data_IF_473154279509
#
_entry.id   IF_473154279509
#
_cell.length_a   1.000
_cell.length_b   1.000
_cell.length_c   1.000
_cell.angle_alpha   90.00
_cell.angle_beta   90.00
_cell.angle_gamma   90.00
#
_symmetry.space_group_name_H-M   'P 1'
#
loop_
_entity.id
_entity.type
_entity.pdbx_description
1 polymer ?
#
# COMPACT_ATOMS: atom_id res chain seq x y z
N UNK A 1 28.61 19.86 -75.18
CA UNK A 1 28.22 21.58 -75.36
C UNK A 1 28.40 22.64 -74.64
N UNK A 2 28.36 23.97 -75.12
CA UNK A 2 28.02 25.08 -74.16
C UNK A 2 26.76 25.31 -73.63
N UNK A 3 26.52 25.66 -72.63
CA UNK A 3 26.97 26.94 -71.70
C UNK A 3 26.56 27.34 -70.33
N UNK A 4 26.62 27.71 -69.70
CA UNK A 4 27.93 28.51 -68.53
C UNK A 4 27.93 28.44 -66.80
N UNK A 5 28.94 28.68 -66.21
CA UNK A 5 29.93 29.36 -65.71
C UNK A 5 29.52 29.70 -64.30
N UNK A 6 30.42 30.08 -63.20
CA UNK A 6 30.04 30.37 -62.31
C UNK A 6 30.89 31.79 -61.93
N UNK A 7 30.67 32.44 -60.82
CA UNK A 7 31.43 33.72 -59.92
C UNK A 7 31.49 33.03 -58.53
N UNK A 8 32.42 33.59 -57.81
CA UNK A 8 34.34 33.83 -58.10
C UNK A 8 34.67 33.15 -56.91
N UNK A 9 35.83 33.18 -56.74
CA UNK A 9 36.66 32.71 -55.68
C UNK A 9 38.35 33.66 -55.85
N UNK A 10 38.90 34.15 -54.49
CA UNK A 10 40.05 34.66 -54.33
C UNK A 10 39.61 36.20 -54.12
N UNK A 11 40.17 37.23 -53.51
CA UNK A 11 41.51 37.89 -53.70
C UNK A 11 41.46 38.87 -52.42
N UNK A 12 42.81 38.65 -51.72
CA UNK A 12 43.88 39.48 -50.88
C UNK A 12 43.24 40.21 -49.50
N UNK A 13 43.82 40.26 -48.31
CA UNK A 13 45.13 40.61 -48.00
C UNK A 13 45.23 42.08 -47.82
N UNK A 14 44.98 43.02 -46.45
CA UNK A 14 46.10 43.66 -45.91
C UNK A 14 46.84 44.73 -47.06
N UNK A 15 46.37 45.65 -46.65
CA UNK A 15 46.95 46.86 -47.19
C UNK A 15 46.85 48.45 -46.03
N UNK A 16 47.79 49.48 -45.77
CA UNK A 16 47.94 50.82 -45.25
C UNK A 16 46.84 51.08 -43.99
N UNK A 17 47.41 51.71 -43.12
CA UNK A 17 48.38 52.50 -43.67
C UNK A 17 47.15 54.14 -43.53
N UNK A 18 46.67 55.21 -42.41
CA UNK A 18 47.78 55.91 -41.91
C UNK A 18 46.62 57.21 -41.12
N UNK A 19 47.07 58.11 -40.37
CA UNK A 19 48.28 58.56 -39.51
C UNK A 19 48.53 59.59 -38.25
N UNK A 20 48.86 59.37 -36.99
CA UNK A 20 48.65 60.33 -36.14
C UNK A 20 47.40 60.68 -35.24
N UNK A 21 47.64 61.19 -33.73
CA UNK A 21 48.87 61.73 -33.46
C UNK A 21 49.44 61.28 -32.01
N UNK A 22 50.28 62.07 -31.25
CA UNK A 22 50.21 61.88 -29.74
C UNK A 22 49.66 62.57 -28.51
N UNK A 23 49.34 62.05 -27.08
CA UNK A 23 50.56 62.49 -25.82
C UNK A 23 49.76 61.67 -24.65
N UNK A 24 50.81 61.50 -24.01
CA UNK A 24 51.19 61.34 -22.58
C UNK A 24 49.67 62.36 -21.45
N UNK A 25 49.81 62.15 -19.88
CA UNK A 25 49.34 60.97 -19.54
C UNK A 25 48.61 60.56 -18.29
N UNK A 26 48.56 59.29 -17.43
CA UNK A 26 48.42 59.47 -15.85
C UNK A 26 47.26 60.58 -15.09
N UNK A 27 46.44 59.97 -14.72
CA UNK A 27 46.06 60.52 -13.23
C UNK A 27 44.95 59.09 -13.03
N UNK A 28 44.97 59.20 -10.94
CA UNK A 28 44.28 58.37 -9.94
C UNK A 28 43.11 58.96 -9.48
N UNK A 29 42.19 58.02 -9.21
CA UNK A 29 41.11 58.35 -8.11
C UNK A 29 40.12 56.75 -7.85
N UNK A 30 40.01 56.68 -6.60
CA UNK A 30 38.94 56.01 -5.94
C UNK A 30 37.32 55.50 -6.34
N UNK A 31 36.75 54.34 -6.28
CA UNK A 31 36.00 54.04 -5.96
C UNK A 31 34.66 55.01 -5.66
N UNK A 32 33.20 54.70 -6.06
CA UNK A 32 32.38 53.72 -5.15
C UNK A 32 31.56 52.69 -5.49
N UNK A 33 30.92 52.44 -4.48
CA UNK A 33 30.49 50.98 -4.23
C UNK A 33 28.87 50.95 -5.45
N UNK A 34 27.91 50.29 -5.61
CA UNK A 34 26.42 49.83 -6.33
C UNK A 34 25.91 48.96 -5.21
N UNK A 35 24.77 49.03 -5.08
CA UNK A 35 23.98 48.45 -3.99
C UNK A 35 23.52 47.07 -4.82
N UNK A 36 22.66 46.25 -3.76
CA UNK A 36 22.42 44.57 -3.98
C UNK A 36 21.11 44.58 -4.10
N UNK A 37 20.21 43.52 -5.68
CA UNK A 37 19.42 43.16 -6.09
C UNK A 37 18.36 42.15 -4.52
N UNK A 38 17.44 42.33 -4.80
CA UNK A 38 16.57 41.68 -3.58
C UNK A 38 15.98 40.58 -4.41
N UNK A 39 15.79 39.46 -3.80
CA UNK A 39 14.73 38.46 -3.55
C UNK A 39 14.86 37.32 -4.53
N UNK A 40 14.99 35.78 -4.29
CA UNK A 40 13.84 34.63 -4.82
C UNK A 40 13.95 33.33 -4.24
N UNK A 41 12.96 33.11 -3.64
CA UNK A 41 13.50 31.39 -3.53
C UNK A 41 13.43 31.00 -2.34
N UNK A 42 12.97 31.32 -1.35
CA UNK A 42 12.66 30.44 -0.26
C UNK A 42 12.93 28.83 -0.18
N UNK A 43 13.97 28.07 0.26
CA UNK A 43 13.81 26.46 0.36
C UNK A 43 12.89 26.06 1.63
N UNK A 44 11.92 25.39 1.67
CA UNK A 44 11.41 24.90 2.70
C UNK A 44 12.81 24.13 4.28
N UNK A 45 12.47 24.35 5.09
CA UNK A 45 13.61 24.16 5.93
C UNK A 45 13.28 22.41 6.57
N UNK A 46 14.08 21.51 6.27
CA UNK A 46 14.02 20.29 6.83
C UNK A 46 13.86 19.95 8.22
N UNK A 47 12.93 19.56 9.27
CA UNK A 47 13.04 19.82 9.95
C UNK A 47 13.70 17.97 10.28
N UNK A 48 14.71 18.58 11.54
CA UNK A 48 15.24 17.39 11.97
C UNK A 48 14.52 16.78 12.81
N UNK A 49 14.33 15.67 12.63
CA UNK A 49 13.67 14.64 14.05
C UNK A 49 14.50 13.91 15.02
N UNK A 50 14.56 14.83 16.23
CA UNK A 50 15.29 14.08 17.10
C UNK A 50 14.19 13.06 18.39
N UNK A 51 15.08 11.91 18.50
CA UNK A 51 14.10 10.97 18.99
C UNK A 51 13.77 11.93 20.65
N UNK A 52 12.56 11.42 21.02
CA UNK A 52 12.06 11.71 22.11
C UNK A 52 10.67 12.46 22.01
N UNK A 53 9.51 12.36 22.80
CA UNK A 53 7.92 12.48 23.07
C UNK A 53 7.03 12.30 22.05
N UNK A 54 6.24 11.37 21.75
CA UNK A 54 4.91 11.40 21.25
C UNK A 54 3.81 12.48 22.02
N UNK A 55 4.14 13.59 21.53
CA UNK A 55 2.98 14.84 21.66
C UNK A 55 1.78 14.37 21.03
N UNK A 56 1.33 14.26 21.68
CA UNK A 56 -0.44 14.00 21.46
C UNK A 56 -0.69 14.79 20.61
N UNK A 57 -0.65 15.23 19.55
CA UNK A 57 -1.10 16.27 18.45
C UNK A 57 -2.28 16.18 17.76
N UNK A 58 -2.66 17.43 18.77
CA UNK A 58 -4.59 17.69 18.52
C UNK A 58 -4.69 17.99 17.49
N UNK A 59 -6.22 16.86 17.15
CA UNK A 59 -6.36 16.53 15.89
C UNK A 59 -7.66 18.43 15.95
N UNK A 60 -7.13 19.15 14.70
CA UNK A 60 -7.26 20.25 13.98
C UNK A 60 -9.42 20.31 14.41
N UNK A 61 -9.42 21.26 14.76
CA UNK A 61 -10.82 21.82 14.94
C UNK A 61 -12.20 21.41 13.43
N UNK A 62 -11.18 21.17 12.53
CA UNK A 62 -12.08 20.83 11.12
C UNK A 62 -12.44 19.71 11.25
N UNK A 63 -11.47 19.34 11.28
CA UNK A 63 -11.07 17.38 11.60
C UNK A 63 -12.75 16.86 12.15
N UNK A 64 -12.19 17.51 13.73
CA UNK A 64 -12.69 17.00 14.86
C UNK A 64 -14.82 17.30 14.43
N UNK A 65 -14.87 18.62 13.79
CA UNK A 65 -16.77 18.76 13.03
C UNK A 65 -16.99 17.89 12.32
N UNK A 66 -15.75 17.11 11.09
CA UNK A 66 -16.43 16.09 10.04
C UNK A 66 -16.25 15.04 10.38
N UNK A 67 -15.44 14.44 11.77
CA UNK A 67 -15.83 13.11 12.12
C UNK A 67 -16.60 13.50 13.04
N UNK A 68 -17.19 14.43 13.50
CA UNK A 68 -18.72 14.24 14.51
C UNK A 68 -20.00 13.99 13.53
N UNK A 69 -19.83 14.50 12.12
CA UNK A 69 -20.98 14.25 11.06
C UNK A 69 -20.51 13.07 10.51
N UNK A 70 -19.89 12.38 10.81
CA UNK A 70 -19.65 11.25 10.19
C UNK A 70 -20.24 9.97 11.92
N UNK A 71 -20.30 10.54 12.94
CA UNK A 71 -20.31 9.45 14.20
C UNK A 71 -21.68 9.82 14.03
N UNK A 72 -21.68 10.67 13.92
CA UNK A 72 -23.67 10.85 13.74
C UNK A 72 -24.44 10.11 12.58
N UNK A 73 -23.46 10.07 11.62
CA UNK A 73 -24.45 9.28 10.19
C UNK A 73 -24.26 7.73 10.92
N UNK A 74 -23.53 7.19 11.71
CA UNK A 74 -23.24 6.26 12.20
C UNK A 74 -24.31 5.92 13.55
N UNK A 75 -24.29 6.85 14.76
CA UNK A 75 -25.31 6.75 15.57
C UNK A 75 -26.74 6.72 14.83
N UNK A 76 -27.23 7.27 13.58
CA UNK A 76 -28.47 6.96 13.15
C UNK A 76 -28.55 6.05 12.59
N UNK A 77 -27.60 5.96 11.65
CA UNK A 77 -27.25 4.44 10.59
C UNK A 77 -27.58 2.91 11.54
N UNK A 78 -27.06 3.17 12.88
CA UNK A 78 -27.22 2.44 13.75
C UNK A 78 -28.48 2.02 14.54
N UNK A 79 -29.69 2.94 14.94
CA UNK A 79 -30.60 3.32 15.23
C UNK A 79 -31.88 2.55 14.11
N UNK A 80 -31.13 3.15 12.71
CA UNK A 80 -32.08 2.81 11.57
C UNK A 80 -32.34 1.01 11.62
N UNK A 81 -30.70 0.47 12.03
CA UNK A 81 -30.86 -1.18 11.67
C UNK A 81 -31.63 -1.43 13.23
N UNK A 82 -31.74 -1.07 14.12
CA UNK A 82 -31.92 -1.61 15.43
C UNK A 82 -33.62 -1.28 15.40
N UNK A 83 -34.06 -0.45 14.67
CA UNK A 83 -35.61 -0.72 14.35
C UNK A 83 -36.33 -1.09 13.32
N UNK A 84 -35.33 -1.65 12.40
CA UNK A 84 -35.59 -2.72 11.46
C UNK A 84 -35.47 -4.07 12.24
N UNK A 85 -34.74 -4.49 12.97
CA UNK A 85 -35.10 -5.60 14.21
C UNK A 85 -35.63 -5.61 15.29
N UNK A 86 -36.53 -4.08 15.55
CA UNK A 86 -37.57 -4.71 16.48
C UNK A 86 -38.95 -4.28 15.51
N UNK A 87 -38.73 -4.67 14.12
CA UNK A 87 -40.18 -4.82 13.72
C UNK A 87 -40.79 -6.08 13.65
N UNK A 88 -41.69 -6.65 14.27
CA UNK A 88 -41.95 -8.01 13.88
C UNK A 88 -42.71 -8.24 12.57
N UNK A 89 -42.68 -7.46 11.41
CA UNK A 89 -43.38 -8.05 10.35
C UNK A 89 -42.17 -7.99 9.28
N UNK A 90 -40.66 -7.31 9.41
CA UNK A 90 -39.84 -7.51 8.39
C UNK A 90 -39.37 -8.89 8.38
N UNK A 91 -39.26 -8.93 6.83
CA UNK A 91 -38.76 -10.18 5.85
C UNK A 91 -37.57 -10.76 6.77
N UNK A 92 -37.43 -12.03 6.82
CA UNK A 92 -36.14 -12.51 7.45
C UNK A 92 -34.92 -12.33 6.69
N UNK A 93 -34.88 -12.40 5.77
CA UNK A 93 -33.43 -11.48 4.77
C UNK A 93 -32.95 -10.11 4.77
N UNK A 94 -33.93 -8.85 5.65
CA UNK A 94 -33.91 -8.05 5.85
C UNK A 94 -32.85 -8.37 7.74
N UNK A 95 -33.22 -9.23 8.28
CA UNK A 95 -33.07 -9.08 9.58
C UNK A 95 -31.59 -10.15 9.57
N UNK A 96 -31.24 -10.76 8.85
CA UNK A 96 -29.74 -11.39 8.49
C UNK A 96 -29.10 -10.12 7.63
N UNK A 97 -29.57 -9.15 7.10
CA UNK A 97 -28.94 -7.84 6.49
C UNK A 97 -28.68 -7.23 7.25
N UNK A 98 -29.39 -6.77 8.49
CA UNK A 98 -29.16 -5.79 9.67
C UNK A 98 -28.54 -6.62 10.69
N UNK A 99 -28.50 -7.29 10.75
CA UNK A 99 -27.76 -7.99 12.08
C UNK A 99 -26.18 -8.12 11.44
N UNK A 100 -25.85 -8.61 10.24
CA UNK A 100 -24.47 -8.77 9.84
C UNK A 100 -23.88 -7.09 9.19
N UNK A 101 -24.63 -6.18 9.23
CA UNK A 101 -24.15 -4.80 9.75
C UNK A 101 -23.86 -4.09 10.63
N UNK A 102 -24.91 -4.40 11.69
CA UNK A 102 -24.59 -4.02 13.21
C UNK A 102 -23.40 -4.57 13.67
N UNK A 103 -23.35 -5.35 13.19
CA UNK A 103 -22.11 -6.67 13.87
C UNK A 103 -20.32 -5.85 13.34
N UNK A 104 -20.99 -5.31 12.22
CA UNK A 104 -19.63 -4.47 11.30
C UNK A 104 -19.33 -3.15 12.31
N UNK A 105 -20.97 -2.23 12.28
CA UNK A 105 -20.33 -1.19 13.52
C UNK A 105 -20.39 -1.40 14.61
N UNK A 106 -20.56 -2.54 15.46
CA UNK A 106 -20.67 -2.54 16.74
C UNK A 106 -19.35 -2.12 17.52
N UNK A 107 -17.79 -2.29 16.98
CA UNK A 107 -16.63 -1.57 17.48
C UNK A 107 -16.59 -0.30 17.66
N UNK A 108 -17.47 0.65 16.39
CA UNK A 108 -17.09 1.99 16.19
C UNK A 108 -17.84 2.95 16.96
N UNK A 109 -19.30 1.67 17.23
CA UNK A 109 -20.30 1.92 17.94
C UNK A 109 -20.27 2.30 19.39
N UNK A 110 -19.07 1.24 20.29
CA UNK A 110 -18.50 0.79 21.41
C UNK A 110 -18.09 1.92 21.71
N UNK A 111 -16.39 2.11 20.29
CA UNK A 111 -15.80 3.73 20.88
C UNK A 111 -16.41 4.89 20.72
N UNK A 112 -17.62 4.75 19.77
CA UNK A 112 -18.64 6.28 19.96
C UNK A 112 -19.47 6.74 21.32
N UNK A 113 -20.00 5.69 21.79
CA UNK A 113 -20.64 5.15 23.17
C UNK A 113 -19.36 5.92 24.66
N UNK A 114 -18.40 5.78 24.93
CA UNK A 114 -17.36 5.83 25.57
C UNK A 114 -17.50 7.21 25.19
N UNK A 115 -16.94 7.31 24.09
CA UNK A 115 -16.18 9.09 23.90
C UNK A 115 -17.58 9.99 23.98
N UNK A 116 -19.23 9.64 23.91
CA UNK A 116 -20.25 10.42 24.39
C UNK A 116 -20.11 10.32 26.01
N UNK A 117 -19.68 9.35 26.62
CA UNK A 117 -20.01 9.28 28.08
C UNK A 117 -18.57 10.23 28.69
N UNK A 118 -17.28 10.05 27.64
CA UNK A 118 -16.69 11.45 28.66
C UNK A 118 -16.61 12.70 28.42
N UNK A 119 -17.51 13.12 27.14
CA UNK A 119 -18.33 14.50 26.56
C UNK A 119 -19.19 14.72 28.19
N UNK A 120 -19.65 13.72 27.93
CA UNK A 120 -20.81 14.12 29.06
C UNK A 120 -20.34 14.20 30.64
N UNK A 121 -19.33 13.39 30.96
CA UNK A 121 -18.68 13.71 32.41
C UNK A 121 -17.55 15.20 32.63
N UNK A 122 -16.94 15.49 31.04
CA UNK A 122 -16.27 16.44 31.09
C UNK A 122 -17.19 17.91 31.04
N UNK A 123 -18.78 17.74 30.68
CA UNK A 123 -19.42 19.09 30.96
C UNK A 123 -19.93 19.01 31.67
N UNK A 124 -20.45 17.83 32.82
CA UNK A 124 -21.08 17.74 34.08
C UNK A 124 -19.60 18.02 34.84
N UNK A 125 -18.71 17.79 34.96
CA UNK A 125 -17.46 18.85 35.35
C UNK A 125 -17.01 20.35 35.82
N UNK A 126 -17.68 20.47 34.39
CA UNK A 126 -17.67 22.09 34.00
C UNK A 126 -18.68 22.78 34.99
N UNK A 127 -20.12 22.45 34.63
CA UNK A 127 -20.93 22.80 35.60
C UNK A 127 -20.46 22.65 37.26
N UNK A 128 -20.11 21.25 37.45
CA UNK A 128 -20.04 21.80 38.95
C UNK A 128 -19.01 22.77 39.19
N UNK A 129 -17.81 23.32 38.56
CA UNK A 129 -16.95 24.34 38.59
C UNK A 129 -17.76 25.38 38.47
N UNK A 130 -18.47 26.14 37.89
CA UNK A 130 -19.60 26.91 37.75
C UNK A 130 -20.29 27.13 38.86
N UNK A 131 -21.12 25.85 39.31
CA UNK A 131 -22.08 26.37 40.20
C UNK A 131 -21.58 25.93 41.98
N UNK A 132 -20.01 25.68 41.62
CA UNK A 132 -19.67 25.83 43.52
C UNK A 132 -17.81 26.76 42.89
N UNK A 133 -18.03 28.23 42.67
CA UNK A 133 -17.29 29.12 42.41
C UNK A 133 -15.70 29.01 44.14
N UNK A 134 -16.63 28.77 44.95
CA UNK A 134 -16.09 29.45 46.21
C UNK A 134 -15.69 28.28 47.00
N UNK A 135 -15.66 27.16 46.43
CA UNK A 135 -15.00 25.80 47.22
C UNK A 135 -14.02 25.35 47.02
N UNK A 136 -12.71 25.90 47.13
CA UNK A 136 -11.93 25.58 46.86
C UNK A 136 -11.35 24.70 46.63
N UNK A 137 -11.40 23.52 47.26
CA UNK A 137 -10.90 21.82 47.43
C UNK A 137 -11.81 21.63 46.25
N UNK A 138 -12.93 21.63 46.13
CA UNK A 138 -13.66 21.05 44.92
C UNK A 138 -13.31 21.23 43.51
N UNK A 139 -12.86 22.68 43.97
CA UNK A 139 -12.42 22.99 42.22
C UNK A 139 -10.93 22.15 41.76
N UNK A 140 -10.21 21.98 43.41
CA UNK A 140 -8.88 21.72 42.67
C UNK A 140 -8.78 20.10 42.28
N UNK A 141 -9.50 19.53 42.55
CA UNK A 141 -10.40 17.99 42.81
C UNK A 141 -11.18 18.03 41.08
N UNK A 142 -11.84 18.80 40.81
CA UNK A 142 -12.99 18.60 39.74
C UNK A 142 -11.62 19.63 38.66
N UNK A 143 -10.85 19.70 38.79
CA UNK A 143 -9.75 20.17 37.73
C UNK A 143 -8.80 19.15 37.44
N UNK A 144 -8.39 18.31 38.48
CA UNK A 144 -7.66 17.55 38.27
C UNK A 144 -8.45 15.93 37.37
N UNK A 145 -9.71 15.84 37.74
CA UNK A 145 -10.69 14.85 37.29
C UNK A 145 -10.92 15.62 35.59
N UNK A 146 -11.02 16.73 35.50
CA UNK A 146 -11.29 17.44 34.17
C UNK A 146 -9.99 17.46 33.43
N UNK A 147 -8.84 17.44 34.08
CA UNK A 147 -7.44 17.04 33.01
C UNK A 147 -7.24 15.68 32.84
N UNK A 148 -7.76 14.58 33.61
CA UNK A 148 -7.87 13.52 32.84
C UNK A 148 -8.79 12.97 32.27
N UNK A 149 -10.20 13.31 32.25
CA UNK A 149 -10.91 12.84 31.14
C UNK A 149 -10.50 13.88 30.33
N UNK A 150 -10.53 14.63 29.87
CA UNK A 150 -9.43 15.67 28.33
C UNK A 150 -8.56 14.85 27.58
N UNK A 151 -7.87 14.33 28.41
CA UNK A 151 -6.80 13.37 27.74
C UNK A 151 -6.95 12.35 27.28
N UNK A 152 -7.92 11.40 28.14
CA UNK A 152 -9.06 10.57 27.27
C UNK A 152 -9.95 10.76 26.58
N UNK A 153 -10.51 11.84 26.06
CA UNK A 153 -11.06 12.69 25.45
C UNK A 153 -10.36 11.80 23.83
N UNK A 154 -8.82 12.68 23.98
CA UNK A 154 -8.27 12.95 22.47
C UNK A 154 -7.96 11.97 22.55
N UNK A 155 -7.46 10.53 23.75
CA UNK A 155 -7.19 9.54 23.28
C UNK A 155 -8.21 8.26 22.45
N UNK A 156 -9.36 9.00 22.73
CA UNK A 156 -10.81 8.74 22.21
C UNK A 156 -11.18 9.12 20.67
N UNK A 157 -10.92 10.09 20.69
CA UNK A 157 -11.15 10.78 19.34
C UNK A 157 -9.77 10.48 18.31
N UNK A 158 -8.74 10.08 18.89
CA UNK A 158 -7.95 9.79 18.03
C UNK A 158 -8.21 8.42 17.46
N UNK A 159 -8.34 7.31 18.70
CA UNK A 159 -8.65 5.93 17.93
C UNK A 159 -9.75 5.99 17.20
N UNK A 160 -11.07 6.88 17.20
CA UNK A 160 -12.04 7.14 16.67
C UNK A 160 -11.81 7.08 14.84
N UNK A 161 -10.42 8.13 15.15
CA UNK A 161 -10.19 8.64 13.37
C UNK A 161 -9.44 7.31 12.70
N UNK A 162 -8.82 6.65 13.58
CA UNK A 162 -8.23 5.34 13.18
C UNK A 162 -9.03 4.43 12.86
N UNK A 163 -10.17 4.18 13.51
CA UNK A 163 -11.35 3.40 12.90
C UNK A 163 -12.29 4.18 12.07
N UNK A 164 -12.70 5.28 11.22
CA UNK A 164 -13.14 5.81 10.39
C UNK A 164 -12.40 6.11 9.40
N UNK A 165 -10.87 5.79 9.48
CA UNK A 165 -9.88 5.42 7.96
C UNK A 165 -10.33 4.78 7.26
N UNK A 166 -10.22 4.24 6.15
CA UNK A 166 -10.27 3.23 5.30
C UNK A 166 -9.19 2.32 5.60
N UNK A 167 -9.81 0.85 5.73
CA UNK A 167 -8.29 0.34 6.05
C UNK A 167 -8.90 -1.17 4.80
N UNK A 168 -7.85 -1.67 4.73
CA UNK A 168 -7.61 -2.90 3.39
C UNK A 168 -8.19 -3.88 4.36
N UNK A 169 -8.83 -4.73 3.71
CA UNK A 169 -9.06 -6.25 4.30
C UNK A 169 -7.88 -7.00 3.98
N UNK A 170 -6.96 -6.89 3.32
CA UNK A 170 -5.44 -7.19 3.09
C UNK A 170 -4.50 -7.18 4.06
N UNK A 171 -4.65 -5.72 4.94
CA UNK A 171 -4.02 -5.35 5.89
C UNK A 171 -2.90 -6.39 7.08
N UNK A 172 -4.23 -7.10 7.56
CA UNK A 172 -3.87 -7.70 8.45
C UNK A 172 -3.61 -9.35 8.28
N UNK A 173 -3.20 -9.69 6.97
CA UNK A 173 -2.92 -10.49 6.32
C UNK A 173 -1.90 -11.32 6.81
N UNK A 174 -1.31 -12.36 6.44
CA UNK A 174 -0.18 -12.81 6.15
C UNK A 174 0.11 -12.13 4.94
N UNK A 175 2.18 -12.28 4.06
CA UNK A 175 2.33 -12.22 3.38
C UNK A 175 3.40 -12.99 1.86
N UNK A 176 3.24 -12.86 1.18
CA UNK A 176 4.62 -14.09 0.07
C UNK A 176 5.46 -12.87 -0.23
N UNK A 177 6.86 -12.65 0.10
CA UNK A 177 8.07 -12.00 0.31
C UNK A 177 8.48 -12.50 -1.22
N UNK A 178 8.64 -12.14 -2.43
CA UNK A 178 9.29 -12.25 -3.41
C UNK A 178 10.60 -11.53 -3.71
N UNK A 179 11.54 -12.06 -3.57
CA UNK A 179 13.10 -11.31 -3.86
C UNK A 179 13.67 -11.60 -4.87
N UNK A 180 14.16 -10.85 -6.15
CA UNK A 180 14.81 -11.28 -7.23
C UNK A 180 15.71 -10.21 -8.04
N UNK A 181 17.05 -10.88 -8.52
CA UNK A 181 18.15 -10.04 -8.29
C UNK A 181 17.71 -8.82 -9.67
N UNK A 182 17.78 -7.75 -10.04
CA UNK A 182 18.32 -7.00 -11.02
C UNK A 182 18.95 -6.53 -11.48
N UNK A 183 19.31 -5.17 -12.21
CA UNK A 183 20.44 -4.49 -12.41
C UNK A 183 21.83 -4.88 -11.74
N UNK A 184 22.40 -5.38 -12.02
CA UNK A 184 24.08 -5.55 -11.38
C UNK A 184 24.38 -7.59 -11.35
N UNK A 185 24.02 -8.03 -12.41
CA UNK A 185 24.52 -9.35 -12.49
C UNK A 185 24.86 -10.36 -11.05
N UNK A 186 25.83 -10.91 -11.22
CA UNK A 186 25.76 -11.58 -9.49
C UNK A 186 26.73 -10.87 -8.37
N UNK A 187 26.39 -9.96 -8.44
CA UNK A 187 26.12 -9.02 -7.28
C UNK A 187 24.97 -8.72 -7.10
N UNK A 188 24.21 -8.41 -7.63
CA UNK A 188 22.98 -8.23 -7.51
C UNK A 188 21.86 -9.48 -6.67
N UNK A 189 22.42 -10.74 -7.06
CA UNK A 189 22.04 -11.69 -6.90
C UNK A 189 23.21 -11.95 -5.21
N UNK A 190 24.17 -11.46 -4.52
CA UNK A 190 24.53 -11.22 -4.09
C UNK A 190 23.43 -10.84 -2.52
N UNK A 191 23.04 -9.59 -2.80
CA UNK A 191 22.39 -8.58 -2.71
C UNK A 191 20.80 -9.04 -2.17
N UNK A 192 20.36 -9.57 -3.04
CA UNK A 192 19.00 -10.26 -2.76
C UNK A 192 19.31 -10.93 -1.65
N UNK A 193 19.93 -12.14 -1.95
CA UNK A 193 20.40 -12.85 -0.43
C UNK A 193 20.29 -12.04 0.67
N UNK A 194 20.90 -10.95 0.60
CA UNK A 194 21.17 -10.47 1.73
C UNK A 194 20.23 -9.45 2.23
N UNK A 195 19.10 -9.01 1.11
CA UNK A 195 17.95 -8.34 1.46
C UNK A 195 16.58 -9.37 2.13
N UNK A 196 17.02 -10.84 1.71
CA UNK A 196 16.14 -11.91 2.27
C UNK A 196 16.48 -12.61 3.27
N UNK A 197 17.68 -12.31 3.69
CA UNK A 197 18.03 -12.54 5.38
C UNK A 197 18.22 -11.54 6.25
N UNK A 198 17.51 -10.16 5.07
CA UNK A 198 17.37 -9.46 5.98
C UNK A 198 15.52 -9.31 6.83
N UNK A 199 14.95 -9.60 5.95
CA UNK A 199 13.29 -9.75 6.05
C UNK A 199 13.33 -11.35 7.15
N UNK A 200 14.06 -12.15 6.66
CA UNK A 200 13.80 -13.07 7.66
C UNK A 200 14.70 -13.06 9.22
N UNK A 201 15.49 -12.42 9.19
CA UNK A 201 15.46 -11.66 11.05
C UNK A 201 14.35 -10.94 11.24
N UNK A 202 14.17 -9.71 10.58
CA UNK A 202 13.08 -9.10 11.12
C UNK A 202 11.86 -9.52 11.34
N UNK A 203 11.30 -10.92 10.51
CA UNK A 203 10.41 -11.51 10.95
C UNK A 203 10.50 -12.01 12.36
N UNK A 204 11.16 -12.89 12.84
CA UNK A 204 11.97 -13.24 13.52
C UNK A 204 11.45 -12.57 14.69
N UNK A 205 12.01 -11.48 14.90
CA UNK A 205 12.40 -10.21 15.76
C UNK A 205 10.72 -10.29 16.34
N UNK A 206 9.93 -9.78 15.18
CA UNK A 206 8.03 -9.52 14.88
C UNK A 206 7.60 -10.95 15.43
N UNK A 207 8.27 -12.22 15.97
CA UNK A 207 7.63 -13.30 16.39
C UNK A 207 6.62 -13.81 15.25
N UNK A 208 6.99 -13.45 14.19
CA UNK A 208 6.39 -13.89 12.81
C UNK A 208 7.15 -15.23 12.37
N UNK A 209 6.21 -15.94 11.88
CA UNK A 209 6.46 -17.52 11.40
C UNK A 209 7.09 -17.09 9.56
N UNK A 210 8.12 -17.09 9.37
CA UNK A 210 8.96 -16.87 8.51
C UNK A 210 9.05 -18.80 7.59
N UNK A 211 8.63 -18.67 6.21
CA UNK A 211 8.68 -20.32 5.51
C UNK A 211 9.15 -19.99 4.11
N UNK A 212 10.28 -20.73 3.55
CA UNK A 212 11.11 -20.86 2.58
C UNK A 212 10.27 -21.37 1.79
N UNK A 213 9.66 -20.80 0.56
CA UNK A 213 8.74 -21.55 -0.53
C UNK A 213 9.96 -22.05 -1.10
N UNK A 214 10.30 -21.21 -1.89
CA UNK A 214 11.53 -21.67 -3.28
C UNK A 214 12.78 -20.33 -3.44
N UNK A 215 13.90 -21.52 -3.74
CA UNK A 215 15.39 -20.27 -3.66
C UNK A 215 16.15 -21.13 -4.74
N UNK A 216 15.84 -19.96 -6.01
CA UNK A 216 16.97 -20.08 -7.10
C UNK A 216 18.13 -20.15 -7.15
N UNK A 217 19.47 -20.32 -6.91
CA UNK A 217 20.51 -19.71 -6.50
C UNK A 217 20.99 -19.24 -7.61
N UNK A 218 22.13 -18.81 -7.31
CA UNK A 218 23.14 -17.72 -8.44
C UNK A 218 24.40 -18.61 -8.42
N UNK A 219 25.57 -18.58 -9.24
CA UNK A 219 26.80 -19.54 -9.48
C UNK A 219 27.75 -18.96 -8.51
N UNK A 220 27.28 -17.50 -7.90
CA UNK A 220 28.16 -17.61 -6.57
C UNK A 220 27.43 -17.32 -5.26
N UNK A 221 26.43 -18.49 -5.06
CA UNK A 221 25.58 -18.54 -3.89
C UNK A 221 24.43 -17.41 -3.59
N UNK A 222 24.42 -16.35 -4.64
CA UNK A 222 23.31 -15.42 -4.40
C UNK A 222 22.18 -15.70 -4.89
N UNK A 223 21.45 -15.55 -4.79
CA UNK A 223 19.88 -15.55 -5.10
C UNK A 223 19.08 -14.96 -6.30
N UNK A 224 18.99 -15.86 -7.56
CA UNK A 224 18.39 -15.51 -8.98
C UNK A 224 16.97 -14.28 -7.87
N UNK A 225 16.30 -15.54 -7.67
CA UNK A 225 14.90 -15.25 -7.55
C UNK A 225 14.71 -15.97 -5.93
N UNK A 226 13.39 -15.67 -4.70
CA UNK A 226 13.61 -16.26 -3.42
C UNK A 226 12.17 -15.58 -2.90
N UNK A 227 11.85 -16.81 -2.41
CA UNK A 227 10.08 -16.74 -2.49
C UNK A 227 9.77 -17.11 -0.62
N UNK A 228 9.60 -16.80 -0.30
CA UNK A 228 9.25 -16.56 1.08
C UNK A 228 7.77 -16.39 1.70
N UNK A 229 6.57 -17.31 2.91
CA UNK A 229 5.72 -17.13 3.53
C UNK A 229 5.93 -16.61 4.74
N UNK A 230 5.03 -15.11 4.90
CA UNK A 230 5.20 -14.52 5.83
C UNK A 230 4.05 -14.84 7.05
N UNK A 231 3.84 -15.59 7.80
CA UNK A 231 2.73 -15.69 8.39
C UNK A 231 2.51 -14.76 10.12
N UNK A 232 1.45 -14.34 10.53
CA UNK A 232 1.35 -13.59 11.60
C UNK A 232 0.04 -12.49 11.34
N UNK A 233 -0.18 -11.63 12.59
CA UNK A 233 -1.23 -10.69 12.74
C UNK A 233 -0.70 -9.41 11.84
N UNK A 234 -1.65 -8.87 10.99
CA UNK A 234 -0.50 -7.78 10.48
C UNK A 234 0.58 -7.32 9.71
N UNK A 235 0.91 -8.57 9.30
CA UNK A 235 2.25 -8.95 8.60
C UNK A 235 1.93 -7.64 6.70
N UNK A 236 1.06 -7.88 6.61
CA UNK A 236 0.96 -7.89 5.48
C UNK A 236 0.83 -5.88 5.38
N UNK A 237 0.19 -5.86 6.15
CA UNK A 237 -0.20 -4.24 6.36
C UNK A 237 1.24 -3.40 7.11
N UNK A 238 2.04 -3.94 7.83
CA UNK A 238 3.38 -3.26 7.71
C UNK A 238 4.48 -3.56 6.45
N UNK A 239 4.47 -4.83 5.85
CA UNK A 239 5.40 -5.50 4.87
C UNK A 239 5.15 -4.40 2.91
N UNK A 240 4.08 -4.01 3.38
CA UNK A 240 3.53 -3.59 1.66
C UNK A 240 4.48 -2.59 1.24
N UNK A 241 5.21 -1.70 1.84
CA UNK A 241 5.61 -0.42 1.33
C UNK A 241 7.26 -1.02 1.21
N UNK A 242 7.72 -2.19 1.51
CA UNK A 242 8.70 -2.90 1.12
C UNK A 242 8.81 -3.49 -0.58
N UNK A 243 7.78 -3.57 -1.31
CA UNK A 243 7.14 -3.89 -2.34
C UNK A 243 7.96 -2.34 -2.78
N UNK A 244 9.29 -2.43 -4.32
CA UNK A 244 10.25 -1.78 -5.44
C UNK A 244 10.90 -2.18 -5.61
N UNK A 245 12.21 -1.13 -5.98
CA UNK A 245 13.53 -1.57 -6.13
C UNK A 245 14.48 -1.17 -5.09
N UNK A 246 15.09 -1.92 -4.26
CA UNK A 246 16.00 -1.69 -3.48
C UNK A 246 17.69 -1.58 -4.28
N UNK A 247 18.44 -0.34 -4.04
CA UNK A 247 19.46 -0.28 -4.51
C UNK A 247 20.87 -0.50 -3.84
N UNK A 248 21.59 -1.35 -4.47
CA UNK A 248 22.83 -1.06 -3.21
C UNK A 248 23.71 -0.14 -3.55
N UNK A 249 24.65 0.44 -3.01
CA UNK A 249 26.38 0.88 -3.67
C UNK A 249 27.21 0.48 -2.58
N UNK A 250 27.78 -0.60 -3.21
CA UNK A 250 29.41 -1.51 -2.04
C UNK A 250 30.59 -1.46 -3.07
N UNK A 251 31.25 -2.09 -2.93
CA UNK A 251 32.62 -2.74 -3.70
C UNK A 251 32.25 -4.36 -3.81
N UNK A 252 31.79 -4.71 -4.58
CA UNK A 252 31.16 -6.07 -5.18
C UNK A 252 32.59 -7.10 -4.54
N UNK A 253 32.10 -8.20 -3.26
CA UNK A 253 32.94 -9.48 -3.62
C UNK A 253 33.71 -10.28 -4.66
N UNK A 254 33.38 -9.82 -5.80
CA UNK A 254 34.01 -10.26 -7.21
C UNK A 254 34.88 -9.13 -7.87
N UNK A 255 35.16 -7.72 -7.01
CA UNK A 255 35.74 -7.01 -7.66
C UNK A 255 36.99 -6.28 -7.27
N UNK A 256 38.20 -6.33 -8.07
CA UNK A 256 39.52 -6.67 -7.55
C UNK A 256 40.60 -5.35 -7.47
N UNK A 257 39.33 -4.40 -7.94
CA UNK A 257 40.07 -3.00 -8.25
C UNK A 257 39.30 -1.84 -6.87
N UNK A 258 38.96 -2.62 -5.79
CA UNK A 258 37.75 -1.97 -5.38
C UNK A 258 37.08 -0.84 -5.55
N UNK A 259 36.64 -0.74 -6.30
CA UNK A 259 35.20 -0.04 -7.13
C UNK A 259 34.29 -0.05 -6.60
N UNK A 260 33.18 0.93 -6.06
CA UNK A 260 31.88 0.50 -5.60
C UNK A 260 31.84 0.77 -6.90
N UNK A 261 30.83 -0.21 -6.82
CA UNK A 261 29.64 -0.63 -7.78
C UNK A 261 28.30 -0.21 -7.64
N UNK A 262 27.26 -0.16 -8.37
CA UNK A 262 25.47 0.31 -8.07
C UNK A 262 24.76 -0.98 -9.29
N UNK A 263 23.90 -1.39 -7.91
CA UNK A 263 23.43 -2.75 -8.19
C UNK A 263 22.05 -2.39 -7.45
N UNK A 264 20.80 -3.27 -8.16
CA UNK A 264 19.42 -3.30 -8.08
C UNK A 264 18.57 -4.64 -7.56
N UNK A 265 18.15 -4.98 -6.47
CA UNK A 265 16.80 -6.17 -6.57
C UNK A 265 16.09 -5.29 -6.22
N UNK A 266 14.52 -6.15 -7.16
CA UNK A 266 13.40 -6.28 -6.76
C UNK A 266 12.51 -6.68 -5.69
N UNK A 267 11.79 -6.06 -4.93
CA UNK A 267 11.44 -6.94 -4.08
C UNK A 267 9.94 -6.80 -4.48
N UNK A 268 8.97 -7.89 -4.33
CA UNK A 268 7.29 -7.84 -4.27
C UNK A 268 6.85 -7.93 -2.80
N UNK A 269 6.03 -7.98 -2.38
CA UNK A 269 5.22 -8.14 -1.57
C UNK A 269 3.72 -8.09 -1.63
N UNK A 270 3.26 -9.89 -1.93
CA UNK A 270 1.60 -9.79 -1.86
C UNK A 270 0.88 -10.45 -1.10
N UNK A 271 -0.47 -9.71 -0.99
CA UNK A 271 -0.93 -10.53 0.43
C UNK A 271 -1.27 -12.13 0.13
N UNK A 272 -1.30 -12.70 1.52
CA UNK A 272 -1.58 -14.24 1.22
C UNK A 272 -3.62 -14.09 0.89
N UNK A 273 -3.93 -15.20 -0.24
CA UNK A 273 -4.84 -15.29 -0.87
C UNK A 273 -5.30 -16.47 0.07
N UNK A 274 -6.84 -16.42 0.30
CA UNK A 274 -7.44 -17.75 0.94
C UNK A 274 -7.68 -18.58 -0.31
N UNK A 275 -7.68 -19.88 -0.14
CA UNK A 275 -7.72 -21.26 -1.40
C UNK A 275 -9.15 -20.94 -1.53
N UNK A 276 -9.48 -20.91 -3.43
CA UNK A 276 -10.13 -20.89 -4.12
C UNK A 276 -11.42 -22.22 -4.01
N UNK A 277 -11.93 -22.01 -3.41
CA UNK A 277 -13.04 -23.08 -3.40
C UNK A 277 -14.19 -22.01 -3.68
N UNK A 278 -15.02 -22.93 -4.63
CA UNK A 278 -16.18 -22.68 -5.85
C UNK A 278 -17.11 -23.55 -5.32
N UNK A 279 -18.30 -23.20 -4.55
CA UNK A 279 -19.52 -23.93 -3.79
C UNK A 279 -20.70 -23.46 -5.28
N UNK A 280 -20.92 -24.41 -5.64
CA UNK A 280 -22.15 -24.69 -6.45
C UNK A 280 -23.17 -24.27 -5.87
N UNK A 281 -24.44 -23.57 -6.02
CA UNK A 281 -25.37 -23.38 -5.28
C UNK A 281 -26.33 -24.02 -6.72
N UNK A 282 -27.48 -24.77 -6.15
CA UNK A 282 -28.41 -25.00 -7.21
C UNK A 282 -29.39 -24.65 -7.58
N UNK A 283 -29.25 -23.09 -7.50
CA UNK A 283 -30.29 -21.83 -7.60
C UNK A 283 -29.33 -21.28 -9.20
N UNK A 284 -28.30 -21.65 -9.15
CA UNK A 284 -27.59 -20.56 -10.09
C UNK A 284 -27.46 -21.82 -10.96
N UNK A 285 -27.97 -22.73 -11.12
CA UNK A 285 -27.86 -24.12 -12.32
C UNK A 285 -29.42 -24.71 -13.03
N UNK A 286 -29.52 -23.79 -13.72
CA UNK A 286 -30.30 -24.27 -14.74
C UNK A 286 -30.07 -24.98 -15.72
N UNK A 287 -30.56 -26.59 -15.42
CA UNK A 287 -30.11 -27.76 -16.25
C UNK A 287 -31.19 -28.06 -16.92
N UNK A 288 -31.03 -28.59 -18.50
CA UNK A 288 -31.40 -28.82 -18.90
C UNK A 288 -31.65 -30.21 -19.77
N UNK A 289 -32.17 -30.72 -20.07
CA UNK A 289 -32.82 -32.29 -20.42
C UNK A 289 -33.20 -32.65 -21.55
N UNK A 290 -32.65 -33.61 -23.03
CA UNK A 290 -32.91 -33.89 -23.93
C UNK A 290 -32.49 -35.17 -24.41
N UNK A 291 -32.82 -35.81 -25.67
CA UNK A 291 -32.41 -36.67 -25.97
C UNK A 291 -31.11 -36.40 -26.51
N UNK A 292 -30.30 -37.55 -26.77
CA UNK A 292 -28.58 -37.94 -26.89
C UNK A 292 -28.71 -38.19 -28.71
N UNK A 293 -27.87 -37.35 -28.82
CA UNK A 293 -27.41 -37.22 -30.44
C UNK A 293 -26.10 -38.51 -31.12
N UNK A 294 -26.54 -39.21 -31.98
CA UNK A 294 -25.25 -40.32 -32.05
C UNK A 294 -26.09 -41.54 -32.99
N UNK A 295 -25.24 -42.46 -33.01
CA UNK A 295 -25.55 -44.07 -33.51
C UNK A 295 -26.14 -45.44 -32.85
N UNK A 296 -27.40 -44.45 -32.08
CA UNK A 296 -27.92 -45.05 -31.02
C UNK A 296 -29.08 -45.81 -31.29
N UNK A 297 -29.67 -46.86 -30.80
CA UNK A 297 -30.53 -48.06 -31.30
C UNK A 297 -32.12 -46.91 -30.39
N UNK A 298 -33.33 -47.66 -30.38
CA UNK A 298 -34.14 -47.05 -30.34
C UNK A 298 -34.19 -46.68 -29.01
N UNK A 299 -33.89 -47.06 -27.88
CA UNK A 299 -33.51 -46.45 -26.61
C UNK A 299 -32.93 -44.55 -26.91
N UNK A 300 -31.93 -44.42 -27.76
CA UNK A 300 -31.48 -43.13 -27.18
C UNK A 300 -32.52 -42.13 -28.35
N UNK A 301 -33.64 -42.75 -29.39
CA UNK A 301 -34.43 -41.78 -29.75
C UNK A 301 -35.37 -41.96 -29.19
N UNK A 302 -35.81 -42.69 -28.07
CA UNK A 302 -37.07 -42.25 -26.82
C UNK A 302 -36.74 -41.90 -25.56
N UNK A 303 -35.18 -41.58 -24.81
CA UNK A 303 -34.98 -41.79 -24.38
C UNK A 303 -33.91 -40.14 -23.96
N UNK A 304 -35.03 -39.63 -23.05
CA UNK A 304 -33.92 -37.84 -22.86
C UNK A 304 -32.68 -38.45 -21.45
N UNK A 305 -31.62 -39.00 -22.37
CA UNK A 305 -30.48 -38.97 -21.47
C UNK A 305 -29.40 -38.05 -21.23
N UNK A 306 -29.50 -36.93 -22.16
CA UNK A 306 -28.78 -36.14 -22.44
C UNK A 306 -29.14 -34.89 -21.78
N UNK A 307 -27.87 -34.32 -20.73
CA UNK A 307 -27.66 -33.41 -19.99
C UNK A 307 -27.21 -31.91 -20.13
N UNK A 308 -27.60 -31.15 -20.51
CA UNK A 308 -26.97 -29.91 -20.53
C UNK A 308 -26.93 -29.04 -19.13
N UNK A 309 -26.35 -28.45 -18.84
CA UNK A 309 -26.11 -27.74 -17.34
C UNK A 309 -25.26 -25.98 -17.69
N UNK A 310 -25.97 -25.42 -17.54
CA UNK A 310 -25.68 -23.86 -17.64
C UNK A 310 -25.75 -23.11 -16.23
N UNK A 311 -24.60 -22.61 -16.12
CA UNK A 311 -24.41 -21.48 -14.70
C UNK A 311 -24.61 -20.54 -15.31
N UNK A 312 -25.91 -19.42 -14.80
CA UNK A 312 -26.48 -18.30 -14.71
C UNK A 312 -25.86 -17.36 -15.04
N UNK A 313 -25.21 -17.03 -13.47
CA UNK A 313 -24.58 -16.14 -13.15
C UNK A 313 -23.20 -16.11 -14.24
N UNK A 314 -22.57 -16.90 -14.75
CA UNK A 314 -21.19 -16.93 -15.84
C UNK A 314 -21.99 -17.37 -17.30
N UNK A 315 -22.86 -17.39 -17.49
CA UNK A 315 -22.89 -17.80 -18.95
C UNK A 315 -22.73 -19.24 -19.41
N UNK A 316 -22.06 -19.72 -18.61
CA UNK A 316 -21.29 -21.03 -19.29
C UNK A 316 -21.95 -22.03 -19.30
N UNK A 317 -22.20 -23.19 -20.44
CA UNK A 317 -22.94 -24.43 -20.44
C UNK A 317 -22.01 -25.78 -20.45
N UNK A 318 -22.33 -26.68 -20.19
CA UNK A 318 -21.66 -28.04 -19.96
C UNK A 318 -22.80 -28.65 -20.65
N UNK A 319 -22.60 -29.79 -22.28
CA UNK A 319 -23.58 -31.06 -22.03
C UNK A 319 -22.89 -32.30 -22.07
N UNK A 320 -23.13 -33.13 -21.85
CA UNK A 320 -22.90 -34.57 -21.68
C UNK A 320 -23.57 -35.15 -21.53
N UNK A 321 -23.26 -36.49 -22.98
CA UNK A 321 -24.60 -37.44 -23.13
C UNK A 321 -23.81 -39.17 -23.39
N UNK A 322 -22.45 -39.20 -22.97
CA UNK A 322 -21.91 -40.19 -22.63
C UNK A 322 -22.35 -41.45 -22.38
N UNK A 323 -23.16 -41.30 -20.87
CA UNK A 323 -23.85 -42.37 -20.40
C UNK A 323 -25.08 -42.37 -21.00
N UNK A 324 -26.10 -43.96 -20.42
CA UNK A 324 -27.80 -44.11 -20.87
C UNK A 324 -28.20 -43.37 -19.60
N UNK A 325 -27.43 -43.27 -18.27
CA UNK A 325 -28.27 -42.81 -17.46
C UNK A 325 -28.14 -41.17 -17.38
N UNK A 326 -29.31 -40.54 -17.33
CA UNK A 326 -29.57 -38.91 -17.07
C UNK A 326 -28.86 -38.32 -15.83
N UNK A 327 -28.58 -39.38 -14.50
CA UNK A 327 -28.13 -38.85 -13.30
C UNK A 327 -26.78 -38.71 -13.23
N UNK A 328 -26.02 -39.98 -14.32
CA UNK A 328 -24.87 -39.82 -14.42
C UNK A 328 -24.24 -38.69 -15.49
N UNK A 329 -24.78 -38.45 -16.40
CA UNK A 329 -24.75 -37.60 -17.23
C UNK A 329 -24.61 -36.20 -16.48
N UNK A 330 -26.14 -35.75 -15.92
CA UNK A 330 -26.05 -34.96 -14.35
C UNK A 330 -24.83 -34.79 -14.20
N UNK A 331 -24.51 -35.97 -13.18
CA UNK A 331 -23.38 -35.78 -11.89
C UNK A 331 -21.62 -35.04 -13.10
N UNK A 332 -21.31 -35.65 -14.17
CA UNK A 332 -20.52 -35.97 -14.97
C UNK A 332 -20.48 -34.06 -14.96
N UNK A 333 -21.76 -33.91 -15.87
CA UNK A 333 -21.71 -32.06 -15.91
C UNK A 333 -21.51 -31.29 -14.86
N UNK A 334 -22.00 -31.65 -13.35
CA UNK A 334 -21.54 -30.98 -12.34
C UNK A 334 -20.26 -30.91 -11.58
N UNK A 335 -19.51 -32.04 -12.12
CA UNK A 335 -17.82 -32.07 -12.06
C UNK A 335 -17.40 -31.31 -13.36
N UNK A 336 -17.83 -31.31 -14.39
CA UNK A 336 -17.45 -30.47 -15.70
C UNK A 336 -17.57 -29.15 -15.56
N UNK A 337 -18.64 -28.76 -15.15
CA UNK A 337 -19.16 -26.88 -14.51
C UNK A 337 -18.36 -26.26 -13.55
N UNK A 338 -18.50 -27.19 -12.25
CA UNK A 338 -17.47 -26.72 -11.29
C UNK A 338 -15.40 -26.41 -11.51
N UNK A 339 -15.48 -27.57 -12.07
CA UNK A 339 -13.87 -27.34 -12.60
C UNK A 339 -13.51 -26.06 -13.62
N UNK A 340 -14.13 -25.79 -14.45
CA UNK A 340 -14.20 -24.67 -15.81
C UNK A 340 -14.49 -23.43 -14.71
N UNK A 341 -15.23 -23.68 -13.18
CA UNK A 341 -16.12 -22.21 -12.59
C UNK A 341 -14.08 -21.78 -12.33
N UNK A 342 -13.58 -23.10 -11.35
CA UNK A 342 -12.57 -23.09 -10.68
C UNK A 342 -11.44 -23.05 -11.59
N UNK A 343 -11.74 -22.97 -12.66
CA UNK A 343 -10.43 -22.48 -13.73
C UNK A 343 -10.21 -20.96 -14.02
N UNK A 344 -11.66 -20.05 -14.02
CA UNK A 344 -12.15 -19.24 -14.66
C UNK A 344 -11.54 -17.97 -13.11
N UNK A 345 -11.54 -18.84 -11.84
CA UNK A 345 -11.69 -17.60 -11.11
C UNK A 345 -10.16 -18.00 -10.54
N UNK A 346 -9.74 -18.94 -10.69
CA UNK A 346 -8.22 -19.47 -10.70
C UNK A 346 -7.42 -18.38 -11.43
N UNK A 347 -7.85 -18.28 -12.81
CA UNK A 347 -7.41 -17.41 -13.70
C UNK A 347 -7.24 -16.16 -13.24
N UNK A 348 -8.88 -15.44 -12.97
CA UNK A 348 -9.11 -13.85 -12.52
C UNK A 348 -8.37 -14.00 -11.26
N UNK A 349 -7.92 -14.39 -10.27
CA UNK A 349 -7.18 -14.02 -9.05
C UNK A 349 -5.66 -14.59 -9.85
N UNK A 350 -5.15 -15.07 -10.28
CA UNK A 350 -3.99 -15.35 -10.68
C UNK A 350 -3.34 -14.11 -11.96
N UNK A 351 -4.38 -13.66 -12.55
CA UNK A 351 -4.37 -12.07 -13.34
C UNK A 351 -4.29 -11.54 -13.06
N UNK A 352 -4.85 -11.17 -11.57
CA UNK A 352 -4.72 -9.82 -10.76
C UNK A 352 -3.45 -10.00 -9.98
N UNK A 353 -2.99 -10.73 -9.63
CA UNK A 353 -2.02 -10.99 -8.83
C UNK A 353 -0.70 -11.28 -9.74
N UNK A 354 -0.55 -11.14 -10.67
CA UNK A 354 -0.28 -11.18 -12.07
C UNK A 354 0.29 -9.62 -12.35
N UNK A 355 -0.36 -8.57 -12.58
CA UNK A 355 -0.80 -7.22 -12.45
C UNK A 355 -0.35 -6.97 -11.52
N UNK A 356 -0.55 -7.04 -10.04
CA UNK A 356 -0.05 -6.45 -8.96
C UNK A 356 1.63 -6.52 -8.39
N UNK A 357 2.05 -7.61 -9.12
CA UNK A 357 3.02 -8.29 -8.91
C UNK A 357 3.92 -7.59 -10.23
N UNK A 358 3.81 -6.96 -11.50
CA UNK A 358 3.91 -6.44 -12.24
C UNK A 358 4.49 -5.02 -11.70
N UNK A 359 3.20 -4.25 -11.24
CA UNK A 359 3.42 -3.12 -10.89
C UNK A 359 3.91 -3.03 -9.93
N UNK A 360 4.79 -3.71 -8.78
CA UNK A 360 5.44 -3.53 -7.56
C UNK A 360 6.42 -3.96 -8.32
N UNK A 361 7.18 -4.82 -9.46
CA UNK A 361 8.61 -4.93 -9.38
C UNK A 361 9.05 -4.00 -10.24
N UNK A 362 8.20 -3.19 -11.36
CA UNK A 362 8.68 -2.28 -12.30
C UNK A 362 9.33 -2.35 -13.55
N UNK A 363 10.79 -1.85 -13.68
CA UNK A 363 11.55 -2.20 -14.92
C UNK A 363 12.50 -2.74 -14.41
N UNK A 364 12.91 -3.32 -13.31
CA UNK A 364 14.30 -3.56 -13.02
C UNK A 364 15.55 -2.85 -12.64
N UNK A 365 15.35 -1.49 -13.17
CA UNK A 365 16.34 -0.79 -13.69
C UNK A 365 16.56 0.31 -12.29
N UNK A 366 17.70 0.96 -11.98
CA UNK A 366 18.68 1.41 -10.92
C UNK A 366 17.88 2.62 -10.68
N UNK A 367 16.94 3.39 -11.46
CA UNK A 367 16.40 4.81 -11.32
C UNK A 367 15.09 4.56 -10.91
N UNK A 368 14.17 3.59 -11.05
CA UNK A 368 12.84 3.29 -10.11
C UNK A 368 12.82 2.95 -8.82
N UNK A 369 14.03 3.20 -7.76
CA UNK A 369 14.51 2.81 -6.54
C UNK A 369 13.46 3.38 -5.42
N UNK A 370 12.77 2.92 -4.57
CA UNK A 370 12.39 3.24 -3.48
C UNK A 370 13.61 3.17 -2.26
N UNK A 371 14.60 2.76 -1.80
CA UNK A 371 15.74 2.87 -0.79
C UNK A 371 17.27 2.87 -2.04
N UNK A 372 18.19 3.40 -0.94
CA UNK A 372 19.29 3.39 -1.53
C UNK A 372 20.21 2.51 -0.20
N UNK A 373 21.04 1.41 0.02
CA UNK A 373 22.15 1.04 1.01
C UNK A 373 23.26 1.16 0.52
N UNK A 374 24.24 2.48 1.15
CA UNK A 374 25.19 2.80 0.57
C UNK A 374 26.50 2.55 1.69
N UNK A 375 26.99 1.09 1.46
CA UNK A 375 27.87 0.76 2.20
C UNK A 375 28.80 1.48 2.45
N UNK A 376 29.53 2.38 1.47
CA UNK A 376 30.99 2.99 1.86
C UNK A 376 30.81 4.81 2.99
N UNK A 377 29.55 5.03 2.79
CA UNK A 377 28.92 5.78 3.75
C UNK A 377 27.90 4.94 4.78
N UNK A 378 28.06 3.98 5.36
CA UNK A 378 26.91 3.44 6.46
C UNK A 378 25.78 3.70 6.56
N UNK A 379 25.09 3.84 5.41
CA UNK A 379 23.90 4.39 5.37
C UNK A 379 22.69 4.16 4.81
N UNK A 380 21.58 4.17 4.47
CA UNK A 380 20.47 3.44 4.30
C UNK A 380 19.36 5.11 4.19
N UNK A 381 18.75 5.14 2.44
CA UNK A 381 18.29 6.13 2.47
C UNK A 381 17.14 5.50 1.70
N UNK A 382 15.83 6.06 2.48
CA UNK A 382 14.31 6.09 1.64
C UNK A 382 13.94 6.92 0.94
N UNK A 383 13.51 7.00 -0.61
CA UNK A 383 13.22 8.43 -1.08
C UNK A 383 11.88 8.50 -1.22
N UNK A 384 11.25 7.99 -0.49
CA UNK A 384 9.87 8.46 -0.57
C UNK A 384 9.89 9.69 0.48
N UNK A 385 10.14 8.88 1.55
CA UNK A 385 10.01 9.57 3.02
C UNK A 385 11.25 10.87 3.54
N UNK A 386 12.19 10.54 2.53
CA UNK A 386 13.68 11.57 2.79
C UNK A 386 14.49 10.99 3.73
N UNK A 387 13.87 9.85 4.58
CA UNK A 387 14.56 9.25 5.69
C UNK A 387 15.99 8.65 5.60
N UNK A 388 16.89 9.27 6.25
CA UNK A 388 18.25 8.36 6.18
C UNK A 388 18.51 7.49 7.63
N UNK A 389 18.80 6.73 7.74
CA UNK A 389 19.13 5.99 9.01
C UNK A 389 20.90 5.43 8.62
N UNK A 390 21.87 5.79 9.38
CA UNK A 390 23.18 5.92 9.65
C UNK A 390 23.64 4.95 9.96
N UNK A 391 22.93 3.59 10.35
CA UNK A 391 23.61 2.08 11.01
C UNK A 391 23.20 0.77 10.17
N UNK A 392 23.86 0.99 8.62
CA UNK A 392 23.24 -0.07 7.62
C UNK A 392 23.48 -1.30 8.12
N UNK A 393 23.90 -1.79 8.79
CA UNK A 393 24.65 -2.86 9.80
C UNK A 393 23.22 -3.56 10.39
N UNK A 394 22.83 -2.72 11.20
CA UNK A 394 21.58 -3.03 12.30
C UNK A 394 20.23 -3.13 11.01
N UNK A 395 20.07 -1.90 9.83
CA UNK A 395 19.17 -2.33 9.35
C UNK A 395 19.28 -4.31 8.70
N UNK A 396 20.58 -3.62 8.10
CA UNK A 396 20.98 -5.51 7.16
C UNK A 396 20.65 -6.84 8.70
N UNK A 397 20.68 -6.66 9.68
CA UNK A 397 20.31 -7.39 10.56
C UNK A 397 18.69 -7.35 10.80
N UNK A 398 18.05 -6.32 10.37
CA UNK A 398 16.56 -6.31 10.62
C UNK A 398 16.35 -5.75 12.33
N UNK A 399 17.32 -4.85 12.73
CA UNK A 399 17.13 -4.35 13.66
C UNK A 399 15.96 -2.79 13.47
N UNK A 400 16.70 -1.53 12.50
CA UNK A 400 16.30 -0.54 12.72
C UNK A 400 15.47 -0.10 11.38
N UNK A 401 14.78 -1.40 10.68
CA UNK A 401 13.67 -0.91 9.70
C UNK A 401 12.74 -0.31 10.01
N UNK A 402 12.05 -0.62 11.43
CA UNK A 402 10.84 0.01 12.08
C UNK A 402 10.50 1.30 11.30
N UNK A 403 12.06 1.80 11.49
CA UNK A 403 11.65 3.59 11.38
C UNK A 403 11.20 3.64 10.15
N UNK A 404 11.64 3.06 8.89
CA UNK A 404 11.32 2.88 7.41
C UNK A 404 9.63 2.76 7.53
N UNK A 405 9.18 1.83 8.18
CA UNK A 405 8.01 1.50 8.05
C UNK A 405 6.63 2.08 8.90
N UNK A 406 7.32 2.62 10.20
CA UNK A 406 6.31 3.67 10.81
C UNK A 406 6.48 4.96 10.63
N UNK A 407 7.18 5.44 9.33
CA UNK A 407 7.33 6.76 8.76
C UNK A 407 6.42 6.53 7.83
N UNK A 408 6.27 5.25 6.95
CA UNK A 408 5.53 5.27 5.61
C UNK A 408 4.15 5.04 6.06
N UNK A 409 4.07 4.16 6.89
CA UNK A 409 2.42 4.02 7.97
C UNK A 409 1.56 5.02 7.97
N UNK A 410 2.88 6.78 8.57
CA UNK A 410 2.62 7.70 9.06
C UNK A 410 2.18 8.67 8.06
N UNK A 411 2.80 8.66 6.84
CA UNK A 411 2.67 8.87 5.50
C UNK A 411 0.91 8.46 5.16
N UNK A 412 1.03 7.39 5.15
CA UNK A 412 -0.27 6.62 4.83
C UNK A 412 -1.56 7.36 5.17
N UNK A 413 -1.07 7.38 6.89
CA UNK A 413 -2.24 7.96 7.30
C UNK A 413 -2.64 9.39 7.21
N UNK A 414 -1.65 10.34 6.92
CA UNK A 414 -1.70 11.68 6.96
C UNK A 414 -2.33 11.67 5.28
N UNK A 415 -2.13 10.88 4.78
CA UNK A 415 -2.83 11.23 2.84
C UNK A 415 -4.17 10.75 3.22
N UNK A 416 -4.16 9.66 4.05
CA UNK A 416 -5.83 9.08 4.48
C UNK A 416 -6.72 10.20 5.05
N UNK A 417 -6.10 10.93 5.94
CA UNK A 417 -6.74 12.03 6.42
C UNK A 417 -6.98 13.02 5.67
N UNK A 418 -6.07 13.43 4.58
CA UNK A 418 -6.21 14.16 3.78
C UNK A 418 -7.31 13.76 2.28
N UNK A 419 -7.40 12.67 2.57
CA UNK A 419 -8.55 12.32 1.32
C UNK A 419 -9.90 12.20 2.53
N UNK A 420 -9.67 11.71 3.32
CA UNK A 420 -10.93 11.93 4.30
C UNK A 420 -12.11 13.15 4.59
N UNK A 421 -10.87 14.48 4.58
CA UNK A 421 -11.35 15.72 4.97
C UNK A 421 -11.62 16.22 3.22
N UNK A 422 -11.26 15.82 2.33
CA UNK A 422 -11.64 16.67 0.93
C UNK A 422 -12.76 15.84 0.88
N UNK A 423 -13.03 14.48 0.74
CA UNK A 423 -14.29 13.63 0.48
C UNK A 423 -15.50 14.03 0.97
N UNK A 424 -15.24 15.28 2.43
CA UNK A 424 -16.28 15.84 3.07
C UNK A 424 -16.75 16.48 2.55
N UNK A 425 -16.24 17.59 2.07
CA UNK A 425 -16.33 19.09 1.29
C UNK A 425 -17.18 19.09 0.30
#
# INVERSE_FOLDING_TARGET
MRIHRPTVRLLEQIRTLALHCRTNPAQTCTNPLLPPPSDLLSTPSVRFYSKGEVQSQQLSMELIKIMEQRLKAIELRSSFLLNIINRPEAPPSEYAKANKELKKLRDTMDLINELRSRQKEINGLRTLMDECPEDKDMLDMATEELNQAVEEEKRLQHSLLTSLLPRDDADERGCILEVRAGTGGEEASLFAMDIFKMYERYAQKKGWKFEVVDITESDLKGYKEAVAAISGAGVYGKLKFESGIHRVQRVPVTEKSGRVHTSAVSVAILPQADEVDVELKNEDLRIDTFRSGGSGGQHANTTNSAVRVTHIPSGLTVSIQDERSQHMNKAKALKVICAKLYEIERRRIQSSRSKLRSEQIGSGDRSERIRTYNFPQGRVTDHRVGITEHAIEEVMQGQNLDMFVDALLLQQEMDAIASFTSSSS
#
